data_IF_360276207911
#
_entry.id   IF_360276207911
#
_cell.length_a   1.000
_cell.length_b   1.000
_cell.length_c   1.000
_cell.angle_alpha   90.00
_cell.angle_beta   90.00
_cell.angle_gamma   90.00
#
_symmetry.space_group_name_H-M   'P 1'
#
loop_
_entity.id
_entity.type
_entity.pdbx_description
1 polymer ?
#
# COMPACT_ATOMS: atom_id res chain seq x y z
N UNK A 1 -4.06 -7.06 -12.02
CA UNK A 1 -3.00 -6.39 -13.05
C UNK A 1 -3.65 -5.28 -13.80
N UNK A 2 -2.93 -4.20 -14.34
CA UNK A 2 -1.44 -3.41 -13.91
C UNK A 2 -1.46 -2.81 -12.87
N UNK A 3 -1.22 -2.70 -11.79
CA UNK A 3 -1.24 -1.41 -11.09
C UNK A 3 -0.84 -2.30 -9.45
N UNK A 4 -0.79 -1.21 -8.52
CA UNK A 4 -0.41 -1.08 -6.66
C UNK A 4 -1.23 -0.89 -5.91
N UNK A 5 -2.22 -1.67 -5.49
CA UNK A 5 -2.87 -1.41 -4.25
C UNK A 5 -2.33 -1.26 -3.21
N UNK A 6 -2.32 0.35 -2.35
CA UNK A 6 -1.71 0.63 -0.89
C UNK A 6 -2.69 0.29 -0.29
N UNK A 7 -2.82 -0.22 1.51
CA UNK A 7 -3.68 -0.12 2.74
C UNK A 7 -2.01 0.84 3.64
N UNK A 8 -2.90 1.78 3.88
CA UNK A 8 -2.07 2.75 5.87
C UNK A 8 -3.46 2.48 6.70
N UNK A 9 -2.49 2.22 8.00
CA UNK A 9 -3.47 2.68 9.14
C UNK A 9 -3.82 3.69 9.00
N UNK A 10 -5.04 4.21 9.86
CA UNK A 10 -5.77 5.64 9.72
C UNK A 10 -4.86 5.96 11.06
N UNK A 11 -5.64 6.79 11.85
CA UNK A 11 -4.78 7.59 12.66
C UNK A 11 -4.92 7.35 14.15
N UNK A 12 -5.70 5.30 13.73
CA UNK A 12 -5.10 4.65 15.17
C UNK A 12 -3.73 4.10 15.35
N UNK A 13 -2.89 4.23 13.90
CA UNK A 13 -2.42 3.43 13.78
C UNK A 13 -2.02 2.10 13.77
N UNK A 14 -3.37 1.48 13.36
CA UNK A 14 -3.72 0.19 13.77
C UNK A 14 -4.11 -0.60 12.58
N UNK A 15 -3.57 -1.55 11.46
CA UNK A 15 -4.50 -2.12 10.98
C UNK A 15 -5.85 -2.95 11.17
N UNK A 16 -6.68 -2.84 10.62
CA UNK A 16 -7.81 -4.26 10.60
C UNK A 16 -7.32 -5.35 10.33
N UNK A 17 -8.03 -6.44 11.18
CA UNK A 17 -7.51 -8.02 10.54
C UNK A 17 -7.48 -8.39 8.96
N UNK A 18 -6.78 -9.03 8.74
CA UNK A 18 -6.93 -9.82 7.55
C UNK A 18 -6.47 -11.07 7.52
N UNK A 19 -7.37 -11.62 6.68
CA UNK A 19 -7.65 -13.46 6.35
C UNK A 19 -7.44 -13.45 5.02
N UNK A 20 -6.97 -14.35 4.58
CA UNK A 20 -6.48 -14.63 2.69
C UNK A 20 -7.72 -15.51 2.82
N UNK A 21 -8.76 -16.06 3.03
CA UNK A 21 -10.21 -16.18 2.61
C UNK A 21 -10.83 -15.19 2.39
N UNK A 22 -10.80 -14.01 2.94
CA UNK A 22 -11.79 -12.80 2.64
C UNK A 22 -11.10 -11.99 1.30
N UNK A 23 -9.83 -12.36 0.80
CA UNK A 23 -9.59 -11.81 -0.19
C UNK A 23 -10.61 -11.95 -1.51
N UNK A 24 -11.15 -11.02 -2.26
CA UNK A 24 -11.46 -10.82 -3.14
C UNK A 24 -11.22 -9.78 -4.53
N UNK A 25 -12.09 -9.51 -5.20
CA UNK A 25 -12.10 -7.96 -6.10
C UNK A 25 -11.93 -7.07 -5.60
N UNK A 26 -13.31 -6.72 -4.63
CA UNK A 26 -13.68 -5.56 -3.88
C UNK A 26 -13.07 -5.76 -2.48
N UNK A 27 -12.05 -6.47 -2.02
CA UNK A 27 -11.87 -6.84 -1.23
C UNK A 27 -10.82 -7.13 -0.85
N UNK A 28 -9.28 -6.48 -1.51
CA UNK A 28 -8.03 -7.10 -2.26
C UNK A 28 -7.11 -7.19 -1.05
N UNK A 29 -7.44 -6.76 0.40
CA UNK A 29 -6.73 -6.83 1.46
C UNK A 29 -7.06 -8.05 2.86
N UNK A 30 -7.88 -8.65 1.81
CA UNK A 30 -8.81 -9.54 2.71
C UNK A 30 -9.40 -9.05 4.33
N UNK A 31 -9.61 -7.99 4.10
CA UNK A 31 -10.30 -7.31 5.56
C UNK A 31 -11.11 -8.48 6.14
N UNK A 32 -11.18 -8.23 7.97
CA UNK A 32 -12.28 -8.32 8.47
C UNK A 32 -13.68 -7.11 8.42
N UNK A 33 -14.18 -7.09 8.00
CA UNK A 33 -14.94 -5.63 7.93
C UNK A 33 -16.01 -4.91 8.81
N UNK A 34 -15.62 -6.48 10.22
CA UNK A 34 -16.97 -5.87 11.21
C UNK A 34 -15.48 -5.69 12.01
N UNK A 35 -13.97 -5.71 11.95
CA UNK A 35 -13.20 -5.20 12.74
C UNK A 35 -13.00 -3.63 13.08
N UNK A 36 -13.20 -3.22 14.61
CA UNK A 36 -13.47 -1.52 14.46
C UNK A 36 -12.11 -0.80 13.93
N UNK A 37 -10.50 -1.77 14.18
CA UNK A 37 -9.64 -0.79 13.61
C UNK A 37 -9.40 -0.80 12.25
N UNK A 38 -10.09 -1.63 11.31
CA UNK A 38 -10.26 -1.53 9.91
C UNK A 38 -10.97 -0.56 9.10
N UNK A 39 -11.92 0.53 10.13
CA UNK A 39 -12.83 1.50 9.90
C UNK A 39 -12.18 2.33 9.28
N UNK A 40 -10.89 3.08 9.67
CA UNK A 40 -10.51 3.99 9.59
C UNK A 40 -8.91 3.73 8.51
N UNK A 41 -8.93 2.61 8.05
CA UNK A 41 -7.74 2.26 7.11
C UNK A 41 -7.85 3.28 5.90
N UNK A 42 -6.84 3.57 5.05
CA UNK A 42 -7.22 4.58 3.80
C UNK A 42 -6.47 3.63 2.64
N UNK A 43 -6.69 3.44 2.12
CA UNK A 43 -7.13 2.69 0.63
C UNK A 43 -6.46 3.70 -0.48
N UNK A 44 -5.39 3.31 -1.50
CA UNK A 44 -4.88 4.57 -2.26
C UNK A 44 -4.26 3.41 -3.77
N UNK A 45 -4.54 3.61 -5.00
CA UNK A 45 -4.06 3.45 -6.14
C UNK A 45 -2.93 4.05 -7.05
N UNK A 46 -2.02 3.19 -6.84
CA UNK A 46 -0.90 3.37 -7.81
C UNK A 46 -0.14 4.60 -6.77
N UNK A 47 -0.10 4.77 -5.17
CA UNK A 47 0.31 5.80 -4.41
C UNK A 47 0.17 5.86 -3.17
N UNK A 48 1.97 6.03 -3.16
CA UNK A 48 2.21 5.05 -1.41
C UNK A 48 2.20 6.90 -0.41
N UNK A 49 2.00 7.00 0.50
CA UNK A 49 2.73 8.06 1.33
C UNK A 49 3.50 7.87 2.57
N UNK A 50 4.34 8.42 2.95
CA UNK A 50 5.50 7.70 4.13
C UNK A 50 6.03 8.39 4.59
N UNK A 51 6.08 8.71 5.99
CA UNK A 51 7.12 9.94 6.61
C UNK A 51 8.74 9.59 6.87
N UNK A 52 9.14 10.80 6.41
CA UNK A 52 11.25 10.87 6.96
C UNK A 52 11.41 10.67 8.24
N UNK A 53 12.47 9.73 8.11
CA UNK A 53 12.86 9.47 9.46
C UNK A 53 12.26 8.63 10.41
N UNK A 54 11.35 7.77 9.79
CA UNK A 54 10.41 6.78 10.79
C UNK A 54 10.53 5.51 10.32
N UNK A 55 10.32 4.60 10.91
CA UNK A 55 10.98 3.01 10.28
C UNK A 55 9.40 2.44 9.69
N UNK A 56 9.65 2.14 8.62
CA UNK A 56 8.38 2.04 7.98
C UNK A 56 8.57 -0.02 7.66
N UNK A 57 7.64 -0.48 7.39
CA UNK A 57 7.53 -2.29 7.11
C UNK A 57 6.03 -1.83 6.19
N UNK A 58 6.83 -2.46 5.10
CA UNK A 58 5.77 -2.96 4.01
C UNK A 58 5.43 -4.27 3.96
N UNK A 59 4.24 -4.64 4.07
CA UNK A 59 3.76 -5.66 3.93
C UNK A 59 3.44 -6.27 2.26
N UNK A 60 4.07 -6.74 1.50
CA UNK A 60 3.73 -7.40 0.11
C UNK A 60 3.70 -8.48 -0.34
N UNK A 61 2.35 -8.36 -0.88
CA UNK A 61 1.73 -9.34 -1.53
C UNK A 61 1.16 -9.71 -2.35
N UNK A 62 0.63 -10.61 -3.34
CA UNK A 62 -0.11 -10.49 -5.11
C UNK A 62 -1.80 -10.83 -4.58
N UNK A 63 -2.04 -10.86 -5.39
CA UNK A 63 -3.63 -10.91 -5.98
C UNK A 63 -3.65 -11.92 -7.14
N UNK A 64 -2.52 -11.75 -8.17
CA UNK A 64 -2.92 -12.69 -9.42
C UNK A 64 -1.24 -13.39 -9.49
N UNK A 65 -0.41 -12.98 -10.36
CA UNK A 65 0.66 -13.31 -10.60
C UNK A 65 2.08 -13.08 -9.64
N UNK A 66 3.24 -13.48 -10.02
CA UNK A 66 4.47 -13.29 -9.37
C UNK A 66 4.98 -11.17 -9.89
N UNK A 67 5.32 -10.33 -8.84
CA UNK A 67 5.11 -8.96 -9.22
C UNK A 67 6.51 -8.59 -8.11
N UNK A 68 7.14 -7.69 -8.57
CA UNK A 68 8.30 -7.09 -7.78
C UNK A 68 8.24 -5.65 -7.67
N UNK A 69 7.78 -5.51 -6.18
CA UNK A 69 7.64 -3.83 -5.78
C UNK A 69 9.57 -3.46 -5.55
N UNK A 70 9.46 -2.86 -6.45
CA UNK A 70 10.52 -1.98 -6.79
C UNK A 70 10.88 -0.39 -6.01
N UNK A 71 11.32 0.63 -5.32
CA UNK A 71 12.07 1.32 -5.30
C UNK A 71 13.57 1.23 -5.16
N UNK A 72 14.00 2.02 -5.71
CA UNK A 72 15.21 2.40 -6.23
C UNK A 72 16.13 3.49 -5.10
N UNK A 73 15.06 4.43 -5.06
CA UNK A 73 16.16 4.94 -4.13
C UNK A 73 16.18 4.42 -2.29
N UNK A 74 15.40 3.59 -2.31
CA UNK A 74 14.91 3.00 -0.89
C UNK A 74 15.93 1.94 -0.77
N UNK A 75 16.69 1.12 -1.84
CA UNK A 75 17.00 0.19 -2.09
C UNK A 75 16.60 -1.09 -2.09
N UNK A 76 15.15 -0.91 -1.91
CA UNK A 76 14.02 -1.82 -1.66
C UNK A 76 13.83 -2.65 -3.43
N UNK A 77 13.65 -3.96 -3.48
CA UNK A 77 13.57 -5.12 -4.50
C UNK A 77 12.85 -6.08 -3.44
N UNK A 78 11.95 -6.56 -3.54
CA UNK A 78 10.76 -7.21 -3.11
C UNK A 78 9.80 -7.89 -3.83
N UNK A 79 9.64 -9.41 -4.22
CA UNK A 79 9.11 -9.91 -4.76
C UNK A 79 7.33 -9.81 -4.31
N UNK A 80 6.36 -9.56 -4.66
CA UNK A 80 5.28 -9.76 -4.35
C UNK A 80 4.41 -11.27 -4.89
N UNK A 81 4.85 -12.26 -4.16
CA UNK A 81 4.12 -13.54 -4.16
C UNK A 81 3.03 -13.82 -3.91
N UNK A 82 2.06 -14.34 -4.57
CA UNK A 82 0.56 -14.68 -4.28
C UNK A 82 0.53 -15.85 -3.25
N UNK A 83 -0.41 -15.54 -1.96
CA UNK A 83 -0.41 -16.23 -0.98
C UNK A 83 0.80 -16.07 -0.52
N UNK A 84 1.47 -15.04 -0.31
CA UNK A 84 2.67 -14.64 1.03
C UNK A 84 2.33 -13.22 1.57
N UNK A 85 2.22 -12.69 2.45
CA UNK A 85 2.93 -11.53 2.83
C UNK A 85 4.21 -11.59 3.38
N UNK A 86 5.31 -10.62 2.55
CA UNK A 86 6.75 -10.67 2.80
C UNK A 86 6.86 -9.43 3.09
N UNK A 87 7.58 -9.38 4.58
CA UNK A 87 7.63 -8.05 5.17
C UNK A 87 9.13 -7.62 4.70
N UNK A 88 9.45 -6.36 3.96
CA UNK A 88 10.33 -5.45 3.61
C UNK A 88 10.17 -4.16 4.37
N UNK A 89 11.43 -3.49 4.68
CA UNK A 89 11.20 -2.23 5.38
C UNK A 89 12.41 -1.22 5.06
N UNK A 90 11.97 -0.10 5.77
CA UNK A 90 13.39 0.89 5.67
C UNK A 90 13.12 2.05 6.35
N UNK A 91 14.46 2.53 6.57
CA UNK A 91 13.83 4.26 7.63
C UNK A 91 14.14 5.00 6.28
N UNK A 92 13.44 6.25 5.71
CA UNK A 92 13.82 7.21 4.09
C UNK A 92 14.49 8.07 5.50
N UNK A 93 15.51 8.71 4.37
CA UNK A 93 16.20 9.90 5.40
C UNK A 93 15.98 11.11 4.54
N UNK A 94 15.30 11.01 3.03
CA UNK A 94 15.04 12.74 2.29
C UNK A 94 13.72 12.42 1.59
N UNK A 95 13.36 13.71 1.68
CA UNK A 95 11.88 13.55 1.28
C UNK A 95 11.83 13.92 -0.32
N UNK A 96 10.73 13.21 -0.79
CA UNK A 96 10.75 13.43 -2.35
C UNK A 96 9.70 12.25 -3.06
N UNK A 97 9.32 12.39 -4.62
CA UNK A 97 8.91 11.57 -4.88
C UNK A 97 8.89 10.50 -5.60
N UNK A 98 9.33 9.34 -5.52
CA UNK A 98 9.55 8.34 -6.19
C UNK A 98 9.31 7.16 -6.64
N UNK A 99 9.72 6.73 -7.90
CA UNK A 99 8.62 6.01 -9.38
C UNK A 99 8.80 4.37 -9.00
N UNK A 100 7.60 4.34 -8.28
CA UNK A 100 7.28 2.27 -8.04
C UNK A 100 7.95 1.50 -9.83
N UNK A 101 8.57 0.96 -9.38
CA UNK A 101 8.98 -0.10 -10.47
C UNK A 101 8.69 -1.95 -10.57
N UNK A 102 7.50 -1.97 -11.24
CA UNK A 102 7.76 -3.50 -11.38
C UNK A 102 9.14 -4.44 -12.35
N UNK A 103 9.42 -5.25 -11.06
CA UNK A 103 10.82 -5.54 -11.72
C UNK A 103 10.90 -6.94 -11.40
N UNK A 104 9.57 -7.92 -12.00
CA UNK A 104 9.85 -9.13 -12.48
C UNK A 104 8.56 -9.30 -13.32
N UNK A 105 8.62 -9.78 -14.37
CA UNK A 105 7.47 -9.90 -15.84
C UNK A 105 6.85 -10.37 -15.79
N UNK A 106 5.61 -9.59 -15.38
CA UNK A 106 4.29 -10.33 -14.98
C UNK A 106 3.13 -10.11 -16.25
N UNK A 107 3.28 -10.01 -17.07
CA UNK A 107 2.60 -9.95 -18.48
C UNK A 107 3.04 -8.91 -19.42
N UNK A 108 1.67 -8.68 -20.32
CA UNK A 108 1.87 -7.66 -21.22
C UNK A 108 1.79 -6.13 -20.83
N UNK A 109 1.49 -5.88 -19.60
CA UNK A 109 1.26 -4.56 -18.96
C UNK A 109 2.14 -4.10 -17.79
N UNK A 110 3.52 -5.27 -17.75
CA UNK A 110 4.33 -5.17 -17.08
C UNK A 110 5.15 -3.61 -16.89
N UNK A 111 5.30 -3.29 -18.10
CA UNK A 111 6.05 -1.81 -17.97
C UNK A 111 5.10 -0.63 -17.45
N UNK A 112 4.19 -0.40 -18.00
CA UNK A 112 2.67 0.13 -17.35
C UNK A 112 2.78 0.32 -15.77
N UNK A 113 2.98 -0.57 -14.87
CA UNK A 113 3.13 -0.16 -13.57
C UNK A 113 4.24 0.46 -12.63
N UNK A 114 4.73 1.22 -13.78
CA UNK A 114 5.60 2.00 -13.84
C UNK A 114 4.73 3.61 -13.45
N UNK A 115 3.31 3.24 -13.16
CA UNK A 115 2.26 4.51 -12.87
C UNK A 115 2.67 4.20 -11.27
N UNK A 116 2.93 3.40 -10.37
CA UNK A 116 2.86 3.54 -9.09
C UNK A 116 3.88 4.85 -8.73
N UNK A 117 3.68 5.54 -7.80
CA UNK A 117 4.46 6.62 -7.10
C UNK A 117 4.33 6.16 -5.25
N UNK A 118 5.84 6.58 -4.87
CA UNK A 118 5.78 6.50 -3.18
C UNK A 118 6.57 7.69 -2.92
N UNK A 119 5.66 8.55 -2.29
CA UNK A 119 5.74 9.96 -1.88
C UNK A 119 6.30 9.86 -0.22
N UNK A 120 7.98 10.13 -0.55
CA UNK A 120 8.86 10.42 1.36
C UNK A 120 8.42 12.19 1.51
N UNK A 121 7.53 11.89 2.48
CA UNK A 121 6.92 13.33 2.86
C UNK A 121 7.52 13.96 4.62
N UNK A 122 7.12 15.25 4.92
CA UNK A 122 7.87 16.20 6.06
C UNK A 122 6.94 14.64 7.20
N UNK A 123 6.89 15.08 8.39
CA UNK A 123 5.92 14.48 9.59
C UNK A 123 4.63 15.51 9.75
N UNK A 124 5.41 16.74 9.12
CA UNK A 124 3.23 17.49 9.52
C UNK A 124 2.78 17.39 8.09
N UNK A 125 3.39 16.93 6.79
CA UNK A 125 2.56 17.10 5.42
C UNK A 125 2.27 15.60 5.82
N UNK A 126 2.66 14.18 5.96
CA UNK A 126 2.12 13.12 6.36
C UNK A 126 1.28 12.74 7.11
N UNK A 127 1.21 13.50 8.57
CA UNK A 127 0.32 13.98 9.24
C UNK A 127 -1.22 14.62 8.74
N UNK A 128 -1.17 15.75 7.49
CA UNK A 128 -1.78 16.10 7.49
C UNK A 128 -2.62 15.70 6.23
N UNK A 129 -1.35 14.39 5.61
CA UNK A 129 -2.62 13.75 4.27
C UNK A 129 -3.15 12.33 5.14
N UNK A 130 -2.60 11.76 6.39
CA UNK A 130 -3.42 11.27 7.00
C UNK A 130 -4.91 11.57 7.63
N UNK A 131 -4.82 12.74 8.13
CA UNK A 131 -6.44 13.01 8.36
C UNK A 131 -7.08 13.31 7.61
N UNK A 132 -6.58 14.16 5.93
CA UNK A 132 -7.50 14.16 5.01
C UNK A 132 -8.10 12.58 4.25
N UNK A 133 -7.29 12.02 4.56
CA UNK A 133 -7.77 10.13 3.92
C UNK A 133 -8.25 9.38 4.47
N UNK A 134 -7.75 9.72 6.12
CA UNK A 134 -8.59 8.88 7.07
C UNK A 134 -10.37 8.90 6.88
N UNK A 135 -11.19 7.50 6.91
CA UNK A 135 -12.00 8.02 6.01
C UNK A 135 -12.69 8.26 7.98
N UNK A 136 -13.59 8.90 7.92
CA UNK A 136 -14.42 9.32 8.78
C UNK A 136 -15.30 8.15 9.55
N UNK A 137 -15.46 7.57 10.80
CA UNK A 137 -16.25 6.20 11.23
C UNK A 137 -17.25 5.68 10.59
N UNK A 138 -16.94 5.07 9.92
CA UNK A 138 -18.13 4.10 8.71
C UNK A 138 -18.24 4.01 7.50
N UNK A 139 -17.41 4.71 6.30
CA UNK A 139 -17.10 4.87 5.44
C UNK A 139 -16.04 4.34 4.94
N UNK A 140 -15.51 3.14 5.61
CA UNK A 140 -14.30 2.78 4.67
C UNK A 140 -15.13 1.14 3.55
N UNK A 141 -16.20 1.45 3.37
CA UNK A 141 -16.86 0.51 2.67
C UNK A 141 -17.23 0.67 1.11
N UNK A 142 -16.55 0.49 0.09
CA UNK A 142 -16.84 0.70 -1.43
C UNK A 142 -16.81 1.74 -1.88
N UNK A 143 -15.47 2.79 -2.12
CA UNK A 143 -15.10 3.50 -3.14
C UNK A 143 -15.15 2.21 -4.53
N UNK A 144 -16.01 2.74 -5.55
CA UNK A 144 -16.70 2.15 -6.60
C UNK A 144 -15.68 3.64 -7.64
N UNK A 145 -14.64 2.83 -8.19
CA UNK A 145 -14.20 3.92 -9.37
C UNK A 145 -14.97 3.09 -10.88
N UNK A 146 -15.69 4.20 -11.37
CA UNK A 146 -15.75 4.32 -12.49
C UNK A 146 -14.24 4.15 -13.94
#
# INVERSE_FOLDING_TARGET
QFGWNFMHPGADGTFGKQQFELVSEDNKFGRDLEDSFGKDDIFTLNEIHIPVDKPVIFHISSLDVIHSFKVIALRICQDAVPGMSIPSWCIPNKTGRYQINCAQLCGNGHSAMTAGFLSIDSTEDYDSWLVQNTPADGEGGGMSFE
#
